data_IF_082271745945
#
_entry.id   IF_082271745945
#
_cell.length_a   1.000
_cell.length_b   1.000
_cell.length_c   1.000
_cell.angle_alpha   90.00
_cell.angle_beta   90.00
_cell.angle_gamma   90.00
#
_symmetry.space_group_name_H-M   'P 1'
#
loop_
_entity.id
_entity.type
_entity.pdbx_description
1 polymer ?
#
# COMPACT_ATOMS: atom_id res chain seq x y z
N UNK A 1 15.34 -16.17 -16.44
CA UNK A 1 16.00 -15.44 -15.00
C UNK A 1 15.04 -14.15 -16.31
N UNK A 2 15.24 -13.57 -17.08
CA UNK A 2 14.56 -12.49 -17.94
C UNK A 2 13.47 -12.20 -17.53
N UNK A 3 12.35 -12.94 -17.83
CA UNK A 3 11.00 -12.67 -17.76
C UNK A 3 11.00 -12.26 -16.12
N UNK A 4 10.82 -13.04 -15.59
CA UNK A 4 10.77 -12.83 -14.30
C UNK A 4 11.60 -11.54 -13.55
N UNK A 5 12.32 -11.28 -13.96
CA UNK A 5 12.93 -9.94 -13.27
C UNK A 5 12.55 -8.86 -14.16
N UNK A 6 12.33 -8.55 -15.07
CA UNK A 6 11.19 -8.17 -16.07
C UNK A 6 9.67 -7.63 -15.42
N UNK A 7 9.14 -8.84 -14.80
CA UNK A 7 7.53 -8.85 -13.96
C UNK A 7 7.78 -8.13 -12.83
N UNK A 8 8.85 -8.68 -12.25
CA UNK A 8 9.38 -7.84 -10.76
C UNK A 8 9.47 -6.59 -11.15
N UNK A 9 10.69 -6.18 -12.03
CA UNK A 9 11.05 -4.68 -11.78
C UNK A 9 9.46 -3.97 -12.33
N UNK A 10 8.70 -4.52 -13.19
CA UNK A 10 7.50 -3.75 -13.54
C UNK A 10 6.37 -3.43 -12.14
N UNK A 11 6.69 -3.96 -11.60
CA UNK A 11 5.59 -4.59 -10.35
C UNK A 11 6.11 -3.31 -9.04
N UNK A 12 7.64 -3.05 -8.87
CA UNK A 12 7.97 -2.34 -8.47
C UNK A 12 8.04 -1.01 -9.00
N UNK A 13 8.13 -0.58 -10.04
CA UNK A 13 7.53 0.96 -11.07
C UNK A 13 6.38 1.01 -10.32
N UNK A 14 5.29 0.25 -10.78
CA UNK A 14 3.81 0.44 -9.74
C UNK A 14 3.66 0.98 -8.72
N UNK A 15 4.03 0.24 -7.60
CA UNK A 15 4.53 0.35 -5.70
C UNK A 15 4.64 1.68 -6.06
N UNK A 16 5.82 2.06 -6.76
CA UNK A 16 6.76 3.05 -6.51
C UNK A 16 5.90 4.47 -6.91
N UNK A 17 5.30 4.52 -7.84
CA UNK A 17 4.44 5.82 -8.66
C UNK A 17 3.13 5.77 -7.81
N UNK A 18 2.45 4.44 -7.00
CA UNK A 18 1.22 4.92 -5.58
C UNK A 18 2.00 5.56 -4.80
N UNK A 19 2.87 5.16 -4.44
CA UNK A 19 3.93 5.58 -3.08
C UNK A 19 3.82 6.88 -3.67
N UNK A 20 4.71 7.59 -4.59
CA UNK A 20 4.84 9.05 -4.88
C UNK A 20 3.69 10.07 -4.85
N UNK A 21 2.42 9.24 -5.20
CA UNK A 21 1.27 9.71 -5.52
C UNK A 21 0.82 10.64 -3.95
N UNK A 22 0.92 9.51 -3.59
CA UNK A 22 0.60 9.83 -1.83
C UNK A 22 1.65 10.80 -1.33
N UNK A 23 2.57 10.67 -1.11
CA UNK A 23 3.61 11.59 -0.72
C UNK A 23 3.76 12.72 -1.29
N UNK A 24 3.11 13.05 -3.05
CA UNK A 24 2.57 14.54 -3.14
C UNK A 24 1.57 14.89 -3.03
N UNK A 25 0.48 14.00 -2.39
CA UNK A 25 -0.77 14.40 -1.86
C UNK A 25 -0.16 15.01 -0.44
N UNK A 26 0.68 14.76 0.24
CA UNK A 26 0.71 15.13 1.68
C UNK A 26 0.44 14.49 2.67
N UNK A 27 0.41 12.92 2.21
CA UNK A 27 -0.10 11.44 3.19
C UNK A 27 1.24 11.55 3.76
N UNK A 28 1.00 10.78 4.92
CA UNK A 28 2.02 10.24 5.77
C UNK A 28 2.24 8.81 5.65
N UNK A 29 3.18 8.20 4.98
CA UNK A 29 3.22 6.95 4.49
C UNK A 29 4.40 5.76 5.74
N UNK A 30 3.01 5.44 6.65
CA UNK A 30 4.02 4.72 7.47
C UNK A 30 4.49 2.96 7.48
N UNK A 31 3.91 2.62 6.90
CA UNK A 31 4.36 1.57 6.17
C UNK A 31 4.25 1.32 4.67
N UNK A 32 5.06 0.34 4.24
CA UNK A 32 4.67 -0.40 2.86
C UNK A 32 5.47 -1.54 2.84
N UNK A 33 4.96 -2.95 2.02
CA UNK A 33 5.43 -4.09 1.74
C UNK A 33 5.91 -3.98 -0.11
N UNK A 34 5.67 -5.25 -0.53
CA UNK A 34 5.87 -5.11 -2.34
C UNK A 34 4.57 -4.98 -2.55
N UNK A 35 3.25 -5.27 -2.58
CA UNK A 35 2.26 -4.87 -2.99
C UNK A 35 1.03 -3.62 -2.35
N UNK A 36 1.93 -3.25 -1.55
CA UNK A 36 0.90 -2.62 -0.11
C UNK A 36 1.39 -1.63 0.49
N UNK A 37 0.16 -0.58 1.24
CA UNK A 37 0.96 0.56 2.18
C UNK A 37 -0.10 0.88 2.99
N UNK A 38 0.26 1.90 3.77
CA UNK A 38 -0.21 2.29 4.82
C UNK A 38 0.06 3.61 5.07
N UNK A 39 -1.07 4.54 4.51
CA UNK A 39 -1.06 5.53 4.75
C UNK A 39 -2.22 6.79 5.69
N UNK A 40 -2.16 7.77 6.24
CA UNK A 40 -2.89 8.56 6.77
C UNK A 40 -4.61 9.26 6.10
N UNK A 41 -4.17 9.30 4.63
CA UNK A 41 -4.97 10.09 3.99
C UNK A 41 -5.46 8.84 2.80
N UNK A 42 -6.41 9.52 2.00
CA UNK A 42 -7.10 8.84 1.06
C UNK A 42 -6.37 8.92 -0.23
N UNK A 43 -5.81 8.27 -0.99
CA UNK A 43 -5.26 7.96 -1.81
C UNK A 43 -6.62 8.51 -3.10
N UNK A 44 -5.95 9.54 -4.31
CA UNK A 44 -7.04 9.65 -4.96
C UNK A 44 -7.55 8.74 -5.76
N UNK A 45 -8.86 8.59 -5.93
CA UNK A 45 -9.49 7.20 -6.34
C UNK A 45 -9.41 7.53 -7.84
N UNK A 46 -8.77 8.21 -8.66
CA UNK A 46 -7.63 7.56 -9.88
C UNK A 46 -6.72 6.79 -9.93
N UNK A 47 -6.31 5.85 -8.16
CA UNK A 47 -5.34 5.34 -8.35
C UNK A 47 -5.98 4.37 -7.46
N UNK A 48 -7.47 4.10 -7.20
CA UNK A 48 -7.69 2.84 -6.56
C UNK A 48 -9.20 2.83 -7.51
N UNK A 49 -9.39 1.55 -7.54
CA UNK A 49 -10.40 0.31 -8.00
C UNK A 49 -9.48 -0.88 -8.21
N UNK A 50 -10.81 -1.39 -7.60
CA UNK A 50 -10.40 -3.32 -7.17
C UNK A 50 -10.86 -3.91 -8.87
N UNK A 51 -11.48 -3.84 -9.66
CA UNK A 51 -11.70 -3.49 -10.96
C UNK A 51 -10.47 -3.41 -11.99
N UNK A 52 -9.90 -2.73 -11.99
CA UNK A 52 -8.81 -2.37 -12.96
C UNK A 52 -7.39 -2.79 -12.61
N UNK A 53 -6.86 -2.91 -14.01
CA UNK A 53 -5.41 -3.90 -13.17
C UNK A 53 -4.02 -2.97 -12.86
N UNK A 54 -3.27 -2.94 -11.96
CA UNK A 54 -2.60 -1.84 -11.48
C UNK A 54 -2.32 -0.75 -10.94
N UNK A 55 -4.44 -0.99 -10.16
CA UNK A 55 -4.91 -0.09 -9.10
C UNK A 55 -4.76 -1.14 -7.85
N UNK A 56 -4.63 0.09 -7.11
CA UNK A 56 -4.81 -0.65 -5.87
C UNK A 56 -5.97 -0.45 -5.13
N UNK A 57 -6.62 -1.78 -4.46
CA UNK A 57 -8.00 -1.62 -3.36
C UNK A 57 -7.18 -1.25 -2.29
N UNK A 58 -8.83 -0.50 -1.59
CA UNK A 58 -8.49 -0.55 -0.17
C UNK A 58 -9.18 -2.26 0.81
N UNK A 59 -8.12 -2.27 1.42
CA UNK A 59 -8.25 -3.14 2.32
C UNK A 59 -9.05 -2.62 3.49
N UNK A 60 -8.45 -2.16 4.19
CA UNK A 60 -8.98 -1.96 5.42
C UNK A 60 -8.72 -0.47 5.88
N UNK A 61 -9.87 -0.60 6.89
CA UNK A 61 -9.45 1.04 7.69
C UNK A 61 -9.02 0.89 8.93
N UNK A 62 -7.76 1.28 9.31
CA UNK A 62 -7.16 1.06 10.04
C UNK A 62 -7.32 2.06 11.47
N UNK A 63 -7.55 1.92 12.40
CA UNK A 63 -7.35 3.34 13.82
C UNK A 63 -6.03 3.06 14.41
N UNK A 64 -5.48 1.90 14.19
CA UNK A 64 -4.10 2.07 15.20
C UNK A 64 -3.26 1.11 13.86
N UNK A 65 -2.15 1.42 14.26
CA UNK A 65 -0.66 0.48 13.28
C UNK A 65 0.25 0.44 14.13
N UNK A 66 0.76 -0.26 14.38
CA UNK A 66 2.02 -0.55 15.22
C UNK A 66 3.19 -1.27 14.08
N UNK A 67 4.51 -0.58 13.93
CA UNK A 67 5.27 -1.22 12.95
C UNK A 67 6.72 -1.40 13.16
N UNK A 68 6.87 -2.14 14.32
CA UNK A 68 8.40 -2.15 14.89
C UNK A 68 9.62 -2.82 13.91
N UNK A 69 9.45 -3.75 12.85
CA UNK A 69 9.89 -4.30 11.78
C UNK A 69 9.97 -4.31 10.29
N UNK A 70 10.30 -4.53 9.56
CA UNK A 70 9.64 -5.57 8.11
C UNK A 70 8.72 -6.36 8.01
N UNK A 71 7.91 -6.09 8.03
CA UNK A 71 6.61 -7.81 8.17
C UNK A 71 6.25 -8.48 9.61
N UNK A 72 6.88 -7.23 10.33
CA UNK A 72 6.13 -7.53 11.55
C UNK A 72 5.07 -6.11 11.83
N UNK A 73 3.87 -6.13 12.26
CA UNK A 73 3.19 -5.26 12.61
C UNK A 73 1.83 -5.38 13.48
N UNK A 74 1.32 -4.69 13.81
CA UNK A 74 0.05 -4.75 14.33
C UNK A 74 -0.77 -4.09 13.88
N UNK A 75 -2.14 -4.27 13.70
CA UNK A 75 -2.80 -3.38 13.04
C UNK A 75 -4.46 -3.49 13.81
N UNK A 76 -5.00 -2.53 14.28
CA UNK A 76 -6.00 -2.32 14.61
C UNK A 76 -7.11 -1.55 13.91
N UNK A 77 -7.81 -2.36 13.28
CA UNK A 77 -9.07 -2.37 12.07
C UNK A 77 -10.48 -1.74 12.85
N UNK A 78 -11.39 -1.15 12.46
CA UNK A 78 -12.60 -0.34 13.08
C UNK A 78 -13.77 -2.12 12.85
N UNK A 79 -13.34 -2.75 12.06
CA UNK A 79 -14.36 -4.60 11.86
C UNK A 79 -13.98 -5.60 12.88
N UNK A 80 -13.03 -5.04 13.50
CA UNK A 80 -12.64 -5.82 14.71
C UNK A 80 -11.22 -6.74 14.26
N UNK A 81 -10.24 -6.53 15.89
CA UNK A 81 -8.79 -7.39 15.58
C UNK A 81 -8.38 -8.21 14.70
N UNK A 82 -7.46 -7.62 14.19
CA UNK A 82 -6.39 -8.76 13.04
C UNK A 82 -4.54 -9.01 13.73
N UNK A 83 -4.39 -9.46 14.63
CA UNK A 83 -3.50 -9.91 15.13
C UNK A 83 -2.52 -10.50 14.34
#
# INVERSE_FOLDING_TARGET
MALASAVTAYSRMIINDHKLTALNSGANLYYSDTDSMVIDQELDSSKVDPAKLGYLKLEHTIEEGIFPLPKVYYLRTTEGHQS
#
